data_IF_823019546811
#
_entry.id   IF_823019546811
#
_cell.length_a   1.000
_cell.length_b   1.000
_cell.length_c   1.000
_cell.angle_alpha   90.00
_cell.angle_beta   90.00
_cell.angle_gamma   90.00
#
_symmetry.space_group_name_H-M   'P 1'
#
loop_
_entity.id
_entity.type
_entity.pdbx_description
1 polymer ?
2 non-polymer ?
3 non-polymer ?
4 water ?
#
# COMPACT_ATOMS: atom_id res chain seq x y z
N UNK A 2 -6.95 -11.10 8.17
CA UNK A 2 -6.15 -9.95 8.61
C UNK A 2 -4.79 -9.91 7.91
N UNK A 3 -4.34 -8.70 7.58
CA UNK A 3 -3.05 -8.45 6.95
C UNK A 3 -2.93 -6.95 6.79
N UNK A 4 -1.71 -6.45 6.68
CA UNK A 4 -1.54 -5.01 6.51
C UNK A 4 -1.80 -4.60 5.06
N UNK A 5 -2.54 -3.51 4.88
CA UNK A 5 -2.72 -2.98 3.53
C UNK A 5 -2.51 -1.47 3.51
N UNK A 6 -2.07 -0.97 2.37
CA UNK A 6 -1.86 0.45 2.17
C UNK A 6 -2.87 0.88 1.13
N UNK A 7 -3.74 1.82 1.48
CA UNK A 7 -4.81 2.22 0.55
C UNK A 7 -4.50 3.58 -0.02
N UNK A 8 -4.42 3.66 -1.34
CA UNK A 8 -4.05 4.90 -2.00
C UNK A 8 -5.30 5.65 -2.42
N UNK A 9 -5.40 6.91 -1.98
CA UNK A 9 -6.50 7.78 -2.33
C UNK A 9 -5.97 8.95 -3.15
N UNK A 10 -6.69 9.34 -4.20
CA UNK A 10 -6.30 10.48 -5.02
C UNK A 10 -7.51 11.40 -5.21
N UNK A 11 -7.34 12.42 -6.04
CA UNK A 11 -8.43 13.37 -6.31
C UNK A 11 -9.67 12.63 -6.85
N UNK A 12 -9.44 11.54 -7.55
CA UNK A 12 -10.50 10.83 -8.24
C UNK A 12 -11.41 10.08 -7.27
N UNK A 13 -10.95 9.88 -6.04
CA UNK A 13 -11.73 9.14 -5.05
C UNK A 13 -12.54 10.03 -4.12
N UNK A 14 -12.70 11.30 -4.50
CA UNK A 14 -13.50 12.24 -3.73
C UNK A 14 -14.83 11.61 -3.35
N UNK A 15 -15.24 11.79 -2.10
CA UNK A 15 -16.51 11.26 -1.59
C UNK A 15 -16.59 9.75 -1.46
N UNK A 16 -15.48 9.06 -1.68
CA UNK A 16 -15.47 7.61 -1.50
C UNK A 16 -15.55 7.22 -0.02
N UNK A 17 -16.01 6.01 0.25
CA UNK A 17 -15.93 5.44 1.59
C UNK A 17 -14.94 4.28 1.55
N UNK A 18 -13.98 4.31 2.47
CA UNK A 18 -12.89 3.35 2.50
C UNK A 18 -13.03 2.49 3.75
N UNK A 19 -13.00 1.18 3.58
CA UNK A 19 -13.02 0.27 4.73
C UNK A 19 -11.61 -0.26 4.95
N UNK A 20 -11.05 0.00 6.12
CA UNK A 20 -9.68 -0.44 6.37
C UNK A 20 -9.60 -1.16 7.70
N UNK A 21 -8.53 -1.92 7.87
CA UNK A 21 -8.26 -2.60 9.13
C UNK A 21 -7.41 -1.72 10.03
N UNK A 22 -7.34 -2.12 11.30
CA UNK A 22 -6.67 -1.35 12.32
C UNK A 22 -5.18 -1.15 12.04
N UNK A 23 -4.56 -2.10 11.35
CA UNK A 23 -3.13 -1.99 11.05
C UNK A 23 -2.83 -1.58 9.61
N UNK A 24 -3.79 -0.95 8.96
CA UNK A 24 -3.59 -0.46 7.59
C UNK A 24 -2.97 0.94 7.58
N UNK A 25 -2.59 1.42 6.39
CA UNK A 25 -2.16 2.80 6.23
C UNK A 25 -3.02 3.41 5.14
N UNK A 26 -3.34 4.69 5.29
CA UNK A 26 -4.00 5.41 4.21
C UNK A 26 -2.98 6.35 3.63
N UNK A 27 -2.80 6.28 2.31
CA UNK A 27 -1.85 7.13 1.62
C UNK A 27 -2.58 8.04 0.62
N UNK A 28 -2.67 9.32 0.95
CA UNK A 28 -3.38 10.27 0.09
C UNK A 28 -2.31 10.90 -0.80
N UNK A 29 -2.49 10.82 -2.12
CA UNK A 29 -1.49 11.34 -3.05
C UNK A 29 -2.17 12.31 -4.02
N UNK A 30 -1.75 13.57 -3.98
CA UNK A 30 -2.44 14.65 -4.69
C UNK A 30 -1.40 15.48 -5.43
N UNK A 31 -1.76 16.01 -6.59
CA UNK A 31 -0.87 16.95 -7.29
C UNK A 31 -1.07 18.35 -6.71
N UNK A 32 -0.01 19.14 -6.75
CA UNK A 32 -0.06 20.48 -6.21
C UNK A 32 0.95 21.35 -6.96
N UNK A 33 0.76 22.66 -6.90
CA UNK A 33 1.69 23.57 -7.56
C UNK A 33 2.09 24.66 -6.57
N UNK A 34 3.11 24.37 -5.74
CA UNK A 34 3.55 25.27 -4.66
C UNK A 34 3.94 26.66 -5.17
N UNK A 35 4.40 26.76 -6.41
CA UNK A 35 4.81 28.05 -6.96
C UNK A 35 3.63 29.01 -7.20
N UNK A 36 2.41 28.50 -7.12
CA UNK A 36 1.23 29.34 -7.24
C UNK A 36 0.74 29.80 -5.86
N UNK A 37 1.37 29.28 -4.81
CA UNK A 37 0.98 29.61 -3.45
C UNK A 37 -0.09 28.71 -2.88
N UNK A 38 -0.69 27.86 -3.72
CA UNK A 38 -1.70 26.91 -3.24
C UNK A 38 -1.09 25.72 -2.51
N UNK A 39 -1.83 25.19 -1.56
CA UNK A 39 -1.39 23.99 -0.86
C UNK A 39 -2.62 23.25 -0.35
N UNK A 40 -2.46 21.96 -0.17
CA UNK A 40 -3.52 21.16 0.40
C UNK A 40 -3.45 21.25 1.91
N UNK A 41 -4.61 21.35 2.53
CA UNK A 41 -4.70 21.33 3.99
C UNK A 41 -5.56 20.17 4.41
N UNK A 42 -5.10 19.41 5.40
CA UNK A 42 -5.87 18.24 5.80
C UNK A 42 -6.46 18.43 7.19
N UNK A 43 -7.69 17.95 7.36
CA UNK A 43 -8.35 17.99 8.66
C UNK A 43 -8.94 16.62 8.95
N UNK A 44 -8.71 16.14 10.16
CA UNK A 44 -9.30 14.89 10.62
C UNK A 44 -9.29 14.93 12.16
N UNK A 45 -10.04 14.04 12.81
CA UNK A 45 -9.94 14.09 14.28
C UNK A 45 -8.57 13.61 14.79
N UNK A 46 -7.95 14.40 15.67
CA UNK A 46 -6.60 14.12 16.14
C UNK A 46 -6.49 12.81 16.93
N UNK A 47 -7.58 12.41 17.56
CA UNK A 47 -7.55 11.16 18.34
C UNK A 47 -7.75 9.92 17.47
N UNK A 48 -7.70 10.09 16.15
CA UNK A 48 -8.12 9.04 15.24
C UNK A 48 -6.99 8.50 14.33
N UNK A 49 -6.14 9.40 13.85
CA UNK A 49 -5.01 9.00 13.02
C UNK A 49 -3.71 9.58 13.56
N UNK A 50 -2.61 8.87 13.38
CA UNK A 50 -1.29 9.51 13.49
C UNK A 50 -0.71 9.75 12.10
N UNK A 51 0.02 10.85 11.97
CA UNK A 51 0.68 11.19 10.70
C UNK A 51 1.95 10.38 10.61
N UNK A 52 2.00 9.38 9.75
CA UNK A 52 3.21 8.57 9.71
C UNK A 52 4.22 9.15 8.71
N UNK A 53 3.73 9.91 7.75
CA UNK A 53 4.61 10.63 6.82
C UNK A 53 3.84 11.72 6.07
N UNK A 54 4.47 12.87 5.91
CA UNK A 54 3.89 13.96 5.10
C UNK A 54 5.01 14.46 4.21
N UNK A 55 4.75 14.58 2.91
CA UNK A 55 5.84 14.77 1.95
C UNK A 55 5.36 15.60 0.78
N UNK A 56 6.20 16.51 0.31
CA UNK A 56 6.02 17.09 -1.00
C UNK A 56 7.24 16.73 -1.84
N UNK A 57 7.00 16.29 -3.08
CA UNK A 57 8.12 15.87 -3.92
C UNK A 57 7.90 16.20 -5.39
N UNK A 58 8.99 16.44 -6.10
CA UNK A 58 8.92 16.63 -7.54
C UNK A 58 8.53 15.32 -8.20
N UNK A 59 7.76 15.39 -9.29
CA UNK A 59 7.30 14.19 -9.99
C UNK A 59 8.46 13.34 -10.53
N UNK A 60 8.33 12.01 -10.40
CA UNK A 60 9.36 11.03 -10.79
C UNK A 60 9.61 10.99 -12.29
N UNK A 61 8.88 11.79 -13.06
CA UNK A 61 9.07 11.88 -14.50
C UNK A 61 8.99 13.33 -14.95
N UNK A 62 9.84 14.19 -14.36
CA UNK A 62 9.93 15.63 -14.59
C UNK A 62 9.94 16.01 -16.06
N UNK A 63 8.79 15.87 -16.71
CA UNK A 63 8.67 16.22 -18.12
C UNK A 63 8.50 17.73 -18.25
N UNK A 64 7.61 18.29 -17.45
CA UNK A 64 7.37 19.73 -17.44
C UNK A 64 8.30 20.45 -16.49
N UNK A 65 8.00 21.71 -16.20
CA UNK A 65 8.85 22.54 -15.34
C UNK A 65 9.02 21.94 -13.95
N UNK A 66 10.11 22.33 -13.28
CA UNK A 66 10.38 21.85 -11.93
C UNK A 66 9.33 22.33 -10.95
N UNK A 67 8.83 21.42 -10.12
CA UNK A 67 7.82 21.76 -9.14
C UNK A 67 6.42 21.90 -9.75
N UNK A 68 6.30 21.67 -11.05
CA UNK A 68 5.00 21.78 -11.70
C UNK A 68 4.64 20.57 -12.57
N UNK A 69 3.83 19.65 -12.04
CA UNK A 69 3.34 19.76 -10.67
C UNK A 69 4.26 19.04 -9.70
N UNK A 70 3.97 19.21 -8.41
CA UNK A 70 4.64 18.44 -7.39
C UNK A 70 3.63 17.41 -6.89
N UNK A 71 4.07 16.47 -6.08
CA UNK A 71 3.15 15.49 -5.51
C UNK A 71 3.14 15.70 -4.00
N UNK A 72 1.95 15.83 -3.43
CA UNK A 72 1.80 15.92 -1.98
C UNK A 72 1.31 14.55 -1.51
N UNK A 73 2.02 13.94 -0.55
CA UNK A 73 1.60 12.63 -0.07
C UNK A 73 1.48 12.67 1.43
N UNK A 74 0.34 12.23 1.95
CA UNK A 74 0.14 12.16 3.38
C UNK A 74 -0.20 10.71 3.72
N UNK A 75 0.49 10.13 4.70
CA UNK A 75 0.22 8.75 5.08
C UNK A 75 -0.27 8.78 6.52
N UNK A 76 -1.46 8.23 6.73
CA UNK A 76 -2.09 8.21 8.03
C UNK A 76 -2.21 6.77 8.52
N UNK A 77 -1.97 6.60 9.81
CA UNK A 77 -2.15 5.30 10.45
C UNK A 77 -3.24 5.48 11.49
N UNK A 78 -4.21 4.56 11.52
CA UNK A 78 -5.29 4.60 12.50
C UNK A 78 -4.76 4.50 13.93
N UNK A 79 -5.32 5.33 14.81
CA UNK A 79 -5.02 5.25 16.23
C UNK A 79 -6.05 4.38 16.92
N UNK A 80 -7.30 4.49 16.46
CA UNK A 80 -8.44 3.84 17.11
C UNK A 80 -9.38 3.27 16.06
N UNK A 81 -10.10 2.20 16.38
CA UNK A 81 -11.15 1.72 15.48
C UNK A 81 -12.38 2.63 15.58
N UNK A 82 -13.21 2.63 14.54
CA UNK A 82 -14.40 3.46 14.50
C UNK A 82 -14.57 4.12 13.15
N UNK A 83 -15.48 5.09 13.05
CA UNK A 83 -15.76 5.73 11.78
C UNK A 83 -15.33 7.19 11.82
N UNK A 84 -14.72 7.66 10.74
CA UNK A 84 -14.19 9.00 10.74
C UNK A 84 -14.23 9.62 9.36
N UNK A 85 -13.94 10.91 9.27
CA UNK A 85 -13.97 11.61 8.00
C UNK A 85 -12.71 12.44 7.82
N UNK A 86 -12.17 12.46 6.62
CA UNK A 86 -10.99 13.26 6.33
C UNK A 86 -11.38 14.31 5.31
N UNK A 87 -11.03 15.56 5.56
CA UNK A 87 -11.35 16.64 4.62
C UNK A 87 -10.07 17.34 4.17
N UNK A 88 -9.97 17.59 2.87
CA UNK A 88 -8.82 18.31 2.32
C UNK A 88 -9.33 19.56 1.62
N UNK A 89 -8.56 20.63 1.70
CA UNK A 89 -8.85 21.84 0.96
C UNK A 89 -7.58 22.30 0.25
N UNK A 90 -7.73 22.75 -0.99
CA UNK A 90 -6.65 23.34 -1.75
C UNK A 90 -6.83 24.85 -1.77
N UNK A 91 -5.93 25.58 -1.12
CA UNK A 91 -6.10 27.03 -1.02
C UNK A 91 -4.77 27.73 -0.75
N UNK A 92 -4.78 29.06 -0.88
CA UNK A 92 -3.63 29.85 -0.52
C UNK A 92 -3.67 30.14 0.98
N UNK A 93 -2.53 30.50 1.57
CA UNK A 93 -2.45 30.67 3.03
C UNK A 93 -3.30 31.82 3.54
N UNK A 94 -3.30 32.94 2.82
CA UNK A 94 -3.96 34.16 3.28
C UNK A 94 -5.46 34.11 3.07
N UNK A 95 -6.10 33.06 3.58
CA UNK A 95 -7.55 32.90 3.46
C UNK A 95 -8.22 33.08 4.82
N UNK A 96 -9.20 33.96 4.88
CA UNK A 96 -9.95 34.21 6.11
C UNK A 96 -11.03 33.15 6.31
N UNK A 97 -10.62 31.89 6.32
CA UNK A 97 -11.54 30.79 6.51
C UNK A 97 -12.54 30.62 5.37
N UNK A 98 -12.33 31.37 4.29
CA UNK A 98 -13.19 31.27 3.11
C UNK A 98 -13.17 29.85 2.54
N UNK A 99 -13.95 29.63 1.48
CA UNK A 99 -14.02 28.32 0.83
C UNK A 99 -12.75 28.03 0.03
N UNK A 100 -12.26 26.78 0.10
CA UNK A 100 -11.06 26.49 -0.69
C UNK A 100 -11.40 26.43 -2.18
N UNK A 101 -10.38 26.54 -3.03
CA UNK A 101 -10.56 26.42 -4.48
C UNK A 101 -11.19 25.06 -4.79
N UNK A 102 -10.60 24.00 -4.25
CA UNK A 102 -11.15 22.65 -4.43
C UNK A 102 -11.18 22.00 -3.06
N UNK A 103 -12.15 21.13 -2.83
CA UNK A 103 -12.23 20.38 -1.59
C UNK A 103 -12.28 18.88 -1.91
N UNK A 104 -11.79 18.05 -1.00
CA UNK A 104 -11.96 16.61 -1.10
C UNK A 104 -12.47 16.11 0.24
N UNK A 105 -13.30 15.09 0.21
CA UNK A 105 -13.80 14.47 1.44
C UNK A 105 -13.71 12.95 1.31
N UNK A 106 -13.21 12.29 2.35
CA UNK A 106 -13.19 10.82 2.35
C UNK A 106 -13.81 10.31 3.63
N UNK A 107 -14.61 9.26 3.54
CA UNK A 107 -15.15 8.62 4.73
C UNK A 107 -14.35 7.35 5.00
N UNK A 108 -13.97 7.13 6.24
CA UNK A 108 -13.17 5.97 6.56
C UNK A 108 -13.83 5.18 7.65
N UNK A 109 -13.98 3.88 7.42
CA UNK A 109 -14.46 2.96 8.45
C UNK A 109 -13.30 2.08 8.87
N UNK A 110 -12.90 2.16 10.13
CA UNK A 110 -11.76 1.39 10.62
C UNK A 110 -12.28 0.25 11.45
N UNK A 111 -12.22 -0.96 10.88
CA UNK A 111 -12.85 -2.12 11.51
C UNK A 111 -11.85 -2.98 12.27
N UNK B 1 -14.17 2.41 -2.21
CA UNK B 1 -12.91 1.78 -2.61
C UNK B 1 -11.83 2.80 -2.94
N UNK B 2 -10.56 2.41 -2.75
CA UNK B 2 -9.42 3.30 -3.04
C UNK B 2 -9.05 3.32 -4.53
N UNK B 3 -8.12 4.20 -4.91
CA UNK B 3 -7.54 4.17 -6.24
C UNK B 3 -6.93 2.78 -6.47
N UNK B 4 -6.22 2.30 -5.47
CA UNK B 4 -5.62 0.98 -5.52
C UNK B 4 -5.11 0.69 -4.14
N UNK B 5 -4.73 -0.57 -3.91
CA UNK B 5 -4.24 -0.96 -2.60
C UNK B 5 -3.01 -1.85 -2.76
N UNK B 6 -2.14 -1.76 -1.77
CA UNK B 6 -0.99 -2.64 -1.71
C UNK B 6 -1.20 -3.55 -0.50
N UNK B 7 -1.15 -4.86 -0.73
CA UNK B 7 -1.38 -5.83 0.34
C UNK B 7 -0.08 -6.48 0.71
N UNK B 8 0.27 -6.37 1.97
CA UNK B 8 1.54 -6.91 2.43
C UNK B 8 1.27 -8.25 3.11
N UNK B 9 1.94 -9.29 2.64
CA UNK B 9 1.78 -10.64 3.20
C UNK B 9 3.09 -11.05 3.86
N UNK B 10 3.00 -11.59 5.06
CA UNK B 10 4.20 -12.03 5.76
C UNK B 10 3.96 -13.47 6.24
N UNK B 11 4.91 -14.01 7.01
CA UNK B 11 4.77 -15.34 7.59
C UNK B 11 3.46 -15.47 8.40
N UNK B 12 3.07 -14.38 9.05
CA UNK B 12 1.87 -14.34 9.89
C UNK B 12 0.56 -14.65 9.15
N UNK B 13 0.56 -14.46 7.84
CA UNK B 13 -0.66 -14.57 7.03
C UNK B 13 -0.88 -15.96 6.44
N UNK B 14 -0.04 -16.92 6.82
CA UNK B 14 -0.18 -18.31 6.38
C UNK B 14 -1.62 -18.79 6.45
N UNK B 15 -2.07 -19.49 5.40
CA UNK B 15 -3.41 -20.08 5.35
C UNK B 15 -4.54 -19.05 5.17
N UNK B 16 -4.17 -17.79 5.06
CA UNK B 16 -5.16 -16.74 4.91
C UNK B 16 -5.77 -16.70 3.51
N UNK B 17 -6.96 -16.11 3.42
CA UNK B 17 -7.57 -15.76 2.14
C UNK B 17 -7.65 -14.24 2.03
N UNK B 18 -7.12 -13.75 0.93
CA UNK B 18 -6.95 -12.35 0.70
C UNK B 18 -7.87 -11.95 -0.46
N UNK B 19 -8.72 -10.95 -0.25
CA UNK B 19 -9.63 -10.51 -1.29
C UNK B 19 -9.13 -9.19 -1.86
N UNK B 20 -8.78 -9.17 -3.14
CA UNK B 20 -8.19 -7.97 -3.73
C UNK B 20 -8.83 -7.54 -5.05
N UNK B 21 -8.60 -6.30 -5.43
CA UNK B 21 -9.05 -5.81 -6.73
C UNK B 21 -8.04 -6.18 -7.79
N UNK B 22 -8.43 -6.07 -9.05
CA UNK B 22 -7.56 -6.47 -10.15
C UNK B 22 -6.35 -5.54 -10.31
N UNK B 23 -6.45 -4.31 -9.84
CA UNK B 23 -5.36 -3.36 -10.01
C UNK B 23 -4.53 -3.17 -8.75
N UNK B 24 -4.70 -4.07 -7.80
CA UNK B 24 -3.93 -4.01 -6.55
C UNK B 24 -2.53 -4.59 -6.73
N UNK B 25 -1.68 -4.41 -5.73
CA UNK B 25 -0.34 -5.01 -5.76
C UNK B 25 -0.20 -5.89 -4.53
N UNK B 26 0.46 -7.03 -4.66
CA UNK B 26 0.77 -7.86 -3.48
C UNK B 26 2.26 -7.76 -3.21
N UNK B 27 2.63 -7.48 -1.96
CA UNK B 27 4.04 -7.50 -1.58
C UNK B 27 4.25 -8.59 -0.54
N UNK B 28 5.06 -9.58 -0.88
CA UNK B 28 5.35 -10.63 0.10
C UNK B 28 6.72 -10.33 0.69
N UNK B 29 6.78 -10.23 2.01
CA UNK B 29 8.01 -9.85 2.66
C UNK B 29 8.35 -10.89 3.73
N UNK B 30 9.47 -11.56 3.56
CA UNK B 30 9.81 -12.72 4.39
C UNK B 30 11.24 -12.67 4.87
N UNK B 31 11.47 -13.09 6.12
CA UNK B 31 12.84 -13.15 6.62
C UNK B 31 13.58 -14.34 6.02
N UNK B 32 14.88 -14.16 5.80
CA UNK B 32 15.69 -15.17 5.13
C UNK B 32 17.15 -15.04 5.55
N UNK B 33 17.93 -16.09 5.34
CA UNK B 33 19.38 -16.07 5.62
C UNK B 33 20.16 -16.74 4.49
N UNK B 34 20.53 -15.96 3.47
CA UNK B 34 21.26 -16.50 2.30
C UNK B 34 22.66 -17.01 2.66
N UNK B 35 23.26 -16.46 3.70
CA UNK B 35 24.62 -16.85 4.10
C UNK B 35 24.72 -18.33 4.46
N UNK B 36 23.59 -18.95 4.79
CA UNK B 36 23.60 -20.36 5.19
C UNK B 36 22.87 -21.29 4.19
N UNK B 37 22.58 -20.78 2.99
CA UNK B 37 22.11 -21.63 1.92
C UNK B 37 20.61 -21.75 1.76
N UNK B 38 19.85 -21.26 2.73
CA UNK B 38 18.39 -21.29 2.64
C UNK B 38 17.88 -20.20 1.69
N UNK B 39 16.79 -20.51 0.98
CA UNK B 39 16.16 -19.53 0.09
C UNK B 39 14.65 -19.80 -0.02
N UNK B 40 13.87 -18.73 -0.18
CA UNK B 40 12.45 -18.85 -0.48
C UNK B 40 12.24 -19.17 -1.95
N UNK B 41 11.31 -20.08 -2.22
CA UNK B 41 10.87 -20.37 -3.58
C UNK B 41 9.38 -20.12 -3.67
N UNK B 42 8.91 -19.52 -4.76
CA UNK B 42 7.48 -19.21 -4.85
C UNK B 42 6.85 -19.93 -6.03
N UNK B 43 5.61 -20.39 -5.87
CA UNK B 43 4.90 -21.02 -6.98
C UNK B 43 3.48 -20.51 -7.05
N UNK B 44 2.99 -20.29 -8.26
CA UNK B 44 1.60 -19.93 -8.47
C UNK B 44 1.27 -20.29 -9.92
N UNK B 45 -0.02 -20.43 -10.24
CA UNK B 45 -0.41 -20.84 -11.59
C UNK B 45 0.05 -19.83 -12.64
N UNK B 46 0.27 -20.32 -13.86
CA UNK B 46 0.69 -19.45 -14.95
C UNK B 46 -0.42 -18.47 -15.35
N UNK B 47 -0.03 -17.33 -15.90
CA UNK B 47 -0.98 -16.33 -16.38
C UNK B 47 -1.88 -15.78 -15.28
N UNK B 48 -1.34 -15.71 -14.07
CA UNK B 48 -2.09 -15.22 -12.92
C UNK B 48 -1.46 -13.98 -12.31
N UNK B 49 -0.14 -14.01 -12.14
CA UNK B 49 0.59 -12.85 -11.62
C UNK B 49 1.81 -12.54 -12.49
N UNK B 50 2.12 -11.26 -12.65
CA UNK B 50 3.45 -10.89 -13.13
C UNK B 50 4.33 -10.48 -11.94
N UNK B 51 5.61 -10.82 -11.99
CA UNK B 51 6.52 -10.51 -10.90
C UNK B 51 7.10 -9.13 -11.16
N UNK B 52 6.62 -8.12 -10.46
CA UNK B 52 7.01 -6.75 -10.77
C UNK B 52 8.32 -6.29 -10.11
N UNK B 53 8.68 -6.89 -8.98
CA UNK B 53 9.95 -6.57 -8.35
C UNK B 53 10.34 -7.75 -7.45
N UNK B 54 11.63 -8.05 -7.39
CA UNK B 54 12.13 -9.08 -6.48
C UNK B 54 13.42 -8.54 -5.87
N UNK B 55 13.51 -8.61 -4.54
CA UNK B 55 14.60 -8.00 -3.83
C UNK B 55 15.05 -8.89 -2.68
N UNK B 56 16.35 -8.85 -2.37
CA UNK B 56 16.84 -9.33 -1.09
C UNK B 56 17.68 -8.22 -0.51
N UNK B 57 17.53 -7.94 0.77
CA UNK B 57 18.30 -6.87 1.39
C UNK B 57 18.63 -7.22 2.82
N UNK B 58 19.74 -6.66 3.31
CA UNK B 58 20.12 -6.78 4.72
C UNK B 58 19.03 -6.19 5.60
N UNK B 59 18.81 -6.79 6.77
CA UNK B 59 17.82 -6.27 7.72
C UNK B 59 18.42 -5.16 8.57
N UNK B 68 18.45 -14.42 11.02
CA UNK B 68 17.90 -13.81 9.80
C UNK B 68 18.52 -12.44 9.51
N UNK B 69 19.67 -12.42 8.84
CA UNK B 69 20.30 -11.14 8.50
C UNK B 69 19.57 -10.40 7.38
N UNK B 70 18.66 -11.08 6.68
CA UNK B 70 18.09 -10.54 5.45
C UNK B 70 16.56 -10.64 5.29
N UNK B 71 16.04 -9.90 4.32
CA UNK B 71 14.63 -9.86 4.00
C UNK B 71 14.42 -10.09 2.51
N UNK B 72 13.49 -10.99 2.17
CA UNK B 72 13.15 -11.28 0.78
C UNK B 72 11.82 -10.62 0.45
N UNK B 73 11.79 -9.79 -0.58
CA UNK B 73 10.54 -9.14 -0.95
C UNK B 73 10.15 -9.52 -2.38
N UNK B 74 8.92 -9.97 -2.55
CA UNK B 74 8.39 -10.31 -3.86
C UNK B 74 7.12 -9.50 -4.12
N UNK B 75 7.10 -8.76 -5.23
CA UNK B 75 5.91 -7.96 -5.56
C UNK B 75 5.21 -8.51 -6.81
N UNK B 76 3.90 -8.77 -6.69
CA UNK B 76 3.12 -9.42 -7.72
C UNK B 76 1.95 -8.55 -8.15
N UNK B 77 1.72 -8.47 -9.45
CA UNK B 77 0.54 -7.82 -9.98
C UNK B 77 -0.40 -8.83 -10.64
N UNK B 78 -1.69 -8.78 -10.29
CA UNK B 78 -2.66 -9.70 -10.87
C UNK B 78 -2.77 -9.57 -12.39
N UNK B 79 -2.92 -10.69 -13.07
CA UNK B 79 -3.13 -10.70 -14.52
C UNK B 79 -4.52 -11.21 -14.91
N UNK B 80 -5.26 -11.72 -13.93
CA UNK B 80 -6.57 -12.31 -14.21
C UNK B 80 -7.45 -12.19 -12.98
N UNK B 81 -8.75 -12.31 -13.19
CA UNK B 81 -9.69 -12.33 -12.08
C UNK B 81 -10.05 -13.78 -11.77
N UNK B 82 -10.43 -14.05 -10.54
CA UNK B 82 -10.72 -15.42 -10.15
C UNK B 82 -9.99 -15.76 -8.88
N UNK B 83 -10.07 -17.02 -8.46
CA UNK B 83 -9.44 -17.43 -7.20
C UNK B 83 -8.17 -18.20 -7.50
N UNK B 84 -7.09 -17.93 -6.76
CA UNK B 84 -5.81 -18.58 -7.04
C UNK B 84 -5.05 -18.85 -5.74
N UNK B 85 -4.02 -19.68 -5.83
CA UNK B 85 -3.22 -20.00 -4.65
C UNK B 85 -1.76 -19.63 -4.88
N UNK B 86 -1.12 -19.07 -3.87
CA UNK B 86 0.32 -18.87 -3.93
C UNK B 86 0.93 -19.81 -2.89
N UNK B 87 2.00 -20.52 -3.26
CA UNK B 87 2.69 -21.41 -2.32
C UNK B 87 4.15 -21.00 -2.22
N UNK B 88 4.67 -20.91 -1.00
CA UNK B 88 6.08 -20.58 -0.81
C UNK B 88 6.76 -21.65 0.05
N UNK B 89 8.02 -21.93 -0.26
CA UNK B 89 8.80 -22.83 0.58
C UNK B 89 10.17 -22.28 0.90
N UNK B 90 10.64 -22.51 2.12
CA UNK B 90 11.96 -22.05 2.55
C UNK B 90 12.83 -23.28 2.73
N UNK B 91 13.91 -23.36 1.96
CA UNK B 91 14.76 -24.54 2.05
C UNK B 91 16.11 -24.32 1.40
N UNK B 92 17.02 -25.26 1.65
CA UNK B 92 18.25 -25.34 0.88
C UNK B 92 17.94 -26.12 -0.39
N UNK B 93 18.40 -25.61 -1.54
CA UNK B 93 18.08 -26.16 -2.87
C UNK B 93 18.69 -27.53 -3.15
N UNK B 94 19.27 -28.17 -2.14
CA UNK B 94 19.82 -29.52 -2.30
C UNK B 94 19.24 -30.47 -1.26
N UNK B 95 18.49 -29.92 -0.30
CA UNK B 95 17.81 -30.73 0.71
C UNK B 95 16.37 -30.99 0.27
N UNK B 96 16.17 -31.11 -1.03
CA UNK B 96 14.84 -31.35 -1.61
C UNK B 96 14.23 -32.66 -1.10
N UNK B 97 15.08 -33.62 -0.79
CA UNK B 97 14.66 -34.92 -0.32
C UNK B 97 13.69 -34.86 0.86
N UNK B 98 13.73 -33.76 1.60
CA UNK B 98 12.81 -33.55 2.71
C UNK B 98 11.90 -32.36 2.42
N UNK B 99 10.81 -32.26 3.18
CA UNK B 99 9.91 -31.12 3.06
C UNK B 99 10.67 -29.85 3.41
N UNK B 100 10.18 -28.70 2.96
CA UNK B 100 10.86 -27.43 3.27
C UNK B 100 10.97 -27.22 4.78
N UNK B 101 11.97 -26.45 5.21
CA UNK B 101 12.05 -26.05 6.61
C UNK B 101 10.78 -25.31 6.99
N UNK B 102 10.28 -24.47 6.07
CA UNK B 102 9.00 -23.79 6.29
C UNK B 102 8.21 -23.70 4.98
N UNK B 103 6.89 -23.81 5.10
CA UNK B 103 5.99 -23.63 3.96
C UNK B 103 4.92 -22.61 4.30
N UNK B 104 4.53 -21.81 3.32
CA UNK B 104 3.46 -20.84 3.47
C UNK B 104 2.47 -21.00 2.32
N UNK B 105 1.19 -20.82 2.60
CA UNK B 105 0.18 -20.89 1.55
C UNK B 105 -0.81 -19.75 1.68
N UNK B 106 -1.13 -19.09 0.57
CA UNK B 106 -2.12 -18.03 0.62
C UNK B 106 -3.15 -18.25 -0.49
N UNK B 107 -4.41 -17.97 -0.18
CA UNK B 107 -5.44 -18.03 -1.20
C UNK B 107 -5.77 -16.60 -1.59
N UNK B 108 -5.87 -16.32 -2.88
CA UNK B 108 -6.15 -14.97 -3.31
C UNK B 108 -7.37 -14.96 -4.21
N UNK B 109 -8.34 -14.13 -3.86
CA UNK B 109 -9.51 -13.93 -4.69
C UNK B 109 -9.41 -12.56 -5.34
N UNK B 110 -9.23 -12.57 -6.66
CA UNK B 110 -9.06 -11.34 -7.41
C UNK B 110 -10.38 -11.02 -8.09
N UNK B 111 -10.91 -9.85 -7.80
CA UNK B 111 -12.21 -9.46 -8.33
C UNK B 111 -12.07 -8.23 -9.24
X LIG C 1 0.47 20.82 -1.02
X LIG D 1 15.30 -15.81 -0.06
X LIG E 1 25.68 -27.33 7.57
X LIG E 1 24.66 -26.77 8.46
X LIG E 1 26.59 -28.15 8.36
X LIG E 1 25.05 -28.14 6.55
X LIG E 1 26.42 -26.23 6.94
#
# INVERSE_FOLDING_TARGET
GPHMAIHILTEKEDHATLHISFNDLIKIQLRTNPSTGYAWNIEYPTDTFSLSQDTIKAEPHPSGMVGFPSIREIQLKPLKVGTTTIKLGYSRPWEKGKEPLRSLTYSVVIR
GPHMAIHILTEKEDHATLHISFNDLIKIQLRTNPSTGYAWNIEYPTDTFSLSQDTIKAEPHPSGMVGFPSIREIQLKPLKVGTTTIKLGYSRPWEKGKEPLRSLTYSVVIR
CL CL
CL CL
SO4 S O1 O2 O3 O4
#
